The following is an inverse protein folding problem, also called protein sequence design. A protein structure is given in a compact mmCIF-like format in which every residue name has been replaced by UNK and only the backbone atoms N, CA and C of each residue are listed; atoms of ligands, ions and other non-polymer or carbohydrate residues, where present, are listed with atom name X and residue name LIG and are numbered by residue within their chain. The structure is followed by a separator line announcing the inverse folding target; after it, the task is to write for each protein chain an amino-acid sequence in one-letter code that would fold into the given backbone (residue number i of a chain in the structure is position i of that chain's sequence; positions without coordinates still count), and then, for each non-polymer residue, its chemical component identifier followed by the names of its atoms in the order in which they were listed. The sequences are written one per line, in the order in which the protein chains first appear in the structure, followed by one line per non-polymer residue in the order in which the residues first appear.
data_IF_833372216090
#
_entry.id   IF_833372216090
#
_cell.length_a   1.000
_cell.length_b   1.000
_cell.length_c   1.000
_cell.angle_alpha   90.00
_cell.angle_beta   90.00
_cell.angle_gamma   90.00
#
_symmetry.space_group_name_H-M   'P 1'
#
loop_
_entity.id
_entity.type
_entity.pdbx_description
1 polymer ?
#
# COMPACT_ATOMS: atom_id res chain seq x y z
N UNK A 1 -11.98 -3.03 -6.40
CA UNK A 1 -11.65 -3.45 -7.97
C UNK A 1 -11.37 -3.12 -8.76
N UNK A 2 -10.41 -3.80 -8.91
CA UNK A 2 -8.71 -3.72 -9.70
C UNK A 2 -9.19 -3.54 -11.28
N UNK A 3 -9.55 -3.03 -12.28
CA UNK A 3 -9.76 -2.60 -13.40
C UNK A 3 -11.69 -1.78 -13.44
N UNK A 4 -12.22 -1.95 -12.29
CA UNK A 4 -13.44 -1.15 -11.73
C UNK A 4 -13.87 -0.81 -12.91
N UNK A 5 -14.43 -0.01 -13.47
CA UNK A 5 -15.39 0.70 -13.84
C UNK A 5 -15.00 0.58 -15.85
N UNK A 6 -14.99 -0.47 -16.66
CA UNK A 6 -14.49 -0.76 -17.40
C UNK A 6 -15.06 -0.83 -18.99
N UNK A 7 -16.31 0.09 -18.62
CA UNK A 7 -17.45 0.58 -19.80
C UNK A 7 -16.47 0.92 -21.41
N UNK A 8 -15.44 1.42 -21.02
CA UNK A 8 -14.97 1.95 -22.08
C UNK A 8 -13.24 1.21 -22.83
N UNK A 9 -13.44 -0.15 -22.36
CA UNK A 9 -12.15 -1.09 -22.12
C UNK A 9 -11.66 -0.94 -21.16
N UNK A 10 -10.26 -1.56 -21.23
CA UNK A 10 -9.14 -2.72 -20.15
C UNK A 10 -8.63 -1.28 -19.60
N UNK A 11 -8.09 -0.77 -18.72
CA UNK A 11 -7.34 0.15 -18.30
C UNK A 11 -5.67 0.20 -18.54
N UNK A 12 -5.01 0.97 -18.47
CA UNK A 12 -3.26 1.48 -19.09
C UNK A 12 -2.72 0.32 -18.57
N UNK A 13 -1.99 -0.39 -19.01
CA UNK A 13 -0.90 -1.45 -18.55
C UNK A 13 -0.23 -0.95 -16.91
N UNK A 14 -0.03 0.57 -17.26
CA UNK A 14 0.65 1.00 -15.96
C UNK A 14 -0.29 1.00 -14.93
N UNK A 15 -1.38 1.63 -15.09
CA UNK A 15 -2.65 2.03 -14.46
C UNK A 15 -2.87 0.63 -13.71
N UNK A 16 -3.20 -0.52 -14.24
CA UNK A 16 -3.83 -2.00 -13.78
C UNK A 16 -2.47 -2.31 -12.62
N UNK A 17 -0.80 -1.91 -13.48
CA UNK A 17 -0.56 -2.73 -12.36
C UNK A 17 -0.60 -1.72 -11.39
N UNK A 18 -0.25 -0.53 -10.75
CA UNK A 18 -0.90 0.68 -10.04
C UNK A 18 -2.05 0.24 -9.09
N UNK A 19 -2.66 -0.06 -9.82
CA UNK A 19 -4.25 -0.24 -9.15
C UNK A 19 -4.21 -1.61 -8.04
N UNK A 20 -3.43 -2.30 -8.64
CA UNK A 20 -3.39 -3.64 -7.75
C UNK A 20 -2.45 -3.72 -6.63
N UNK A 21 -1.50 -2.86 -6.68
CA UNK A 21 -0.48 -2.39 -5.68
C UNK A 21 -0.91 -1.82 -4.57
N UNK A 22 -2.05 -1.02 -4.80
CA UNK A 22 -2.87 -0.15 -3.93
C UNK A 22 -4.09 -1.03 -2.99
N UNK A 23 -4.46 -1.92 -3.90
CA UNK A 23 -5.51 -3.07 -3.60
C UNK A 23 -4.53 -4.04 -2.27
N UNK A 24 -3.42 -4.27 -2.92
CA UNK A 24 -2.61 -5.66 -2.07
C UNK A 24 -3.15 -5.26 -0.38
N UNK A 25 -3.29 -4.51 0.40
CA UNK A 25 -3.46 -4.06 1.88
C UNK A 25 -4.65 -4.11 2.15
N UNK A 26 -5.67 -3.46 1.16
CA UNK A 26 -7.30 -3.56 1.70
C UNK A 26 -7.67 -4.97 2.09
N UNK A 27 -8.96 -4.84 2.40
CA UNK A 27 -9.50 -5.98 3.26
C UNK A 27 -10.12 -6.87 2.41
N UNK A 28 -10.47 -6.58 0.64
CA UNK A 28 -10.95 -7.09 -0.38
C UNK A 28 -10.38 -7.04 -1.73
N UNK A 29 -9.50 -7.84 -2.19
CA UNK A 29 -8.67 -7.66 -3.69
C UNK A 29 -9.62 -8.60 -4.61
N UNK A 30 -10.04 -7.89 -5.51
CA UNK A 30 -11.03 -8.20 -6.36
C UNK A 30 -11.01 -7.62 -8.12
N UNK A 31 -10.35 -8.22 -8.69
CA UNK A 31 -10.31 -8.49 -10.15
C UNK A 31 -11.59 -8.30 -10.98
N UNK A 32 -11.44 -7.19 -11.80
CA UNK A 32 -12.47 -7.08 -12.72
C UNK A 32 -11.73 -7.24 -14.33
N UNK A 33 -10.58 -7.20 -14.42
CA UNK A 33 -10.00 -7.51 -15.90
C UNK A 33 -8.88 -8.10 -15.39
N UNK A 34 -8.84 -8.91 -16.00
CA UNK A 34 -7.62 -10.50 -15.88
C UNK A 34 -6.39 -10.27 -16.54
N UNK A 35 -5.24 -10.17 -15.58
CA UNK A 35 -3.67 -9.68 -15.93
C UNK A 35 -3.32 -10.43 -16.91
N UNK A 36 -3.48 -11.61 -17.69
CA UNK A 36 -3.03 -12.30 -19.17
C UNK A 36 -3.53 -11.53 -20.36
N UNK A 37 -4.62 -10.20 -20.18
CA UNK A 37 -4.83 -9.78 -21.27
C UNK A 37 -3.66 -8.94 -21.72
N UNK A 38 -2.56 -8.41 -21.03
CA UNK A 38 -1.78 -7.79 -21.22
C UNK A 38 -0.50 -8.79 -21.42
N UNK A 39 0.38 -8.79 -20.73
CA UNK A 39 1.61 -9.53 -20.49
C UNK A 39 1.97 -10.01 -19.76
N UNK A 40 3.31 -10.89 -19.69
CA UNK A 40 3.76 -12.15 -18.89
C UNK A 40 4.15 -11.09 -17.60
N UNK A 41 4.57 -10.32 -17.23
CA UNK A 41 5.48 -9.01 -16.70
C UNK A 41 4.07 -8.59 -15.64
N UNK A 42 2.80 -8.21 -16.52
CA UNK A 42 1.72 -8.35 -15.54
C UNK A 42 0.78 -9.02 -14.42
N UNK A 43 1.32 -10.48 -15.33
CA UNK A 43 0.73 -11.71 -14.59
C UNK A 43 1.37 -12.20 -13.58
N UNK A 44 3.29 -11.99 -13.84
CA UNK A 44 3.94 -12.59 -12.71
C UNK A 44 3.87 -11.40 -11.11
N UNK A 45 3.80 -10.09 -11.91
CA UNK A 45 3.56 -8.90 -10.52
C UNK A 45 2.17 -9.07 -10.18
N UNK A 46 1.36 -9.32 -10.87
CA UNK A 46 -0.26 -9.67 -10.26
C UNK A 46 -0.53 -10.82 -8.99
N UNK A 47 0.58 -12.02 -9.67
CA UNK A 47 0.57 -13.10 -8.67
C UNK A 47 1.54 -12.61 -7.81
N UNK A 48 2.57 -11.66 -7.71
CA UNK A 48 3.24 -11.45 -6.23
C UNK A 48 2.65 -10.74 -5.55
N UNK A 49 1.85 -9.69 -6.19
CA UNK A 49 0.51 -8.50 -5.32
C UNK A 49 -0.12 -9.38 -4.34
N UNK A 50 -0.74 -10.79 -5.37
CA UNK A 50 -1.68 -11.43 -4.45
C UNK A 50 -0.76 -12.28 -3.15
N UNK A 51 0.06 -12.75 -3.80
CA UNK A 51 1.14 -13.77 -2.55
C UNK A 51 1.59 -12.43 -1.44
N UNK A 52 1.73 -11.41 -1.75
CA UNK A 52 1.82 -10.22 -0.64
C UNK A 52 0.39 -10.13 0.14
N UNK A 53 -0.54 -9.70 -0.52
CA UNK A 53 -1.98 -9.67 -0.03
C UNK A 53 -2.02 -11.23 1.55
N UNK A 54 -1.90 -12.16 0.59
CA UNK A 54 -1.88 -13.63 1.51
C UNK A 54 -1.23 -13.55 2.54
N UNK A 55 -0.23 -13.14 2.26
CA UNK A 55 0.94 -12.72 3.85
C UNK A 55 0.27 -12.15 5.16
N UNK A 56 -0.74 -11.07 4.53
CA UNK A 56 -1.73 -10.33 5.02
C UNK A 56 -3.11 -10.76 6.14
N UNK A 57 -3.36 -11.99 5.28
CA UNK A 57 -4.68 -12.34 4.72
C UNK A 57 -5.21 -12.09 6.83
N UNK A 58 -4.27 -13.02 7.72
CA UNK A 58 -4.82 -13.22 9.29
C UNK A 58 -4.41 -11.63 10.25
N UNK A 59 -3.47 -10.82 9.27
CA UNK A 59 -3.57 -9.47 10.04
C UNK A 59 -5.20 -8.92 9.50
N UNK A 60 -5.25 -8.78 8.38
CA UNK A 60 -6.42 -8.01 7.77
C UNK A 60 -7.91 -8.75 8.54
N UNK A 61 -7.93 -10.09 8.61
CA UNK A 61 -8.88 -10.83 9.88
C UNK A 61 -9.34 -10.13 11.01
N UNK A 62 -7.94 -10.23 11.89
CA UNK A 62 -7.63 -9.66 13.35
C UNK A 62 -8.69 -8.36 13.17
N UNK A 63 -8.22 -7.26 12.61
CA UNK A 63 -8.39 -6.07 12.02
C UNK A 63 -9.85 -6.16 12.04
N UNK A 64 -10.26 -6.97 10.62
CA UNK A 64 -11.85 -7.09 11.16
C UNK A 64 -12.51 -7.29 12.33
N UNK A 65 -12.38 -8.36 12.78
CA UNK A 65 -12.52 -8.52 14.32
C UNK A 65 -12.68 -6.87 15.36
N UNK A 66 -11.45 -6.59 15.15
CA UNK A 66 -11.18 -5.20 16.30
C UNK A 66 -12.49 -4.09 15.70
N UNK A 67 -12.67 -4.06 14.27
CA UNK A 67 -13.67 -3.06 14.02
C UNK A 67 -14.99 -3.63 14.25
N UNK A 68 -15.46 -4.56 14.66
CA UNK A 68 -16.87 -5.04 15.26
C UNK A 68 -16.78 -4.71 16.67
N UNK A 69 -15.95 -4.73 17.35
CA UNK A 69 -15.01 -4.88 18.74
C UNK A 69 -15.40 -3.10 18.78
N UNK A 70 -14.72 -2.39 18.46
CA UNK A 70 -14.08 -1.08 18.87
C UNK A 70 -14.49 0.29 17.52
N UNK A 71 -14.79 -0.33 16.69
CA UNK A 71 -15.38 0.96 15.09
C UNK A 71 -13.92 1.11 14.40
N UNK A 72 -12.64 0.58 15.27
CA UNK A 72 -11.48 1.20 14.19
C UNK A 72 -11.85 -0.01 13.00
N UNK A 73 -11.22 1.76 12.23
CA UNK A 73 -11.10 1.28 10.52
C UNK A 73 -10.09 0.43 10.13
N UNK A 74 -10.05 -0.78 9.35
CA UNK A 74 -9.08 -2.03 9.06
C UNK A 74 -7.64 -0.80 8.16
N UNK A 75 -8.20 0.33 7.18
CA UNK A 75 -6.90 0.91 6.35
C UNK A 75 -7.56 2.09 7.51
N UNK A 76 -6.72 2.65 8.03
CA UNK A 76 -6.36 3.70 8.81
C UNK A 76 -5.52 5.31 7.77
N UNK A 77 -5.71 6.26 8.15
CA UNK A 77 -5.19 7.85 7.75
C UNK A 77 -3.92 7.57 8.43
N UNK A 78 -3.04 8.40 7.89
CA UNK A 78 -1.51 8.22 8.82
C UNK A 78 -1.71 8.51 10.05
N UNK A 79 -2.28 10.04 9.97
CA UNK A 79 -2.96 11.02 12.01
C UNK A 79 -3.57 9.96 12.19
N UNK A 80 -3.82 8.99 12.31
CA UNK A 80 -4.51 7.42 13.54
C UNK A 80 -3.27 7.58 14.41
N UNK A 81 -1.98 7.33 14.25
CA UNK A 81 -1.20 6.93 15.03
C UNK A 81 -0.86 8.00 16.06
N UNK A 82 -1.05 9.34 15.72
CA UNK A 82 -1.04 10.39 16.67
C UNK A 82 -1.28 11.36 15.76
N UNK A 83 -2.88 11.97 16.56
CA UNK A 83 -3.91 13.22 16.10
C UNK A 83 -3.25 14.47 16.09
N UNK A 84 -2.32 14.44 16.96
CA UNK A 84 -1.34 15.81 17.24
C UNK A 84 -0.04 16.05 15.84
N UNK A 85 -0.06 14.96 15.35
CA UNK A 85 1.02 15.34 14.33
C UNK A 85 0.57 15.99 13.15
N UNK A 86 0.63 17.20 13.18
CA UNK A 86 0.38 18.32 12.09
C UNK A 86 0.99 18.16 10.68
N UNK A 87 1.71 17.32 10.74
CA UNK A 87 2.82 16.38 9.40
C UNK A 87 1.69 15.36 9.00
N UNK A 88 0.88 14.79 9.61
CA UNK A 88 0.55 13.19 9.51
C UNK A 88 -0.91 14.02 8.80
N UNK A 89 -1.59 15.01 9.50
CA UNK A 89 -2.89 15.45 9.55
C UNK A 89 -2.93 16.16 7.74
N UNK A 90 -1.63 16.08 7.40
CA UNK A 90 -2.18 16.93 5.97
C UNK A 90 -1.53 15.44 4.71
N UNK A 91 -1.21 14.63 5.24
CA UNK A 91 -0.98 13.17 4.29
C UNK A 91 -2.70 12.54 4.02
N UNK A 92 -2.69 12.92 2.59
CA UNK A 92 -3.75 12.30 1.90
C UNK A 92 -3.62 11.01 0.50
N UNK A 93 -1.97 10.87 0.65
CA UNK A 93 -1.84 9.60 -0.48
C UNK A 93 -1.14 8.46 -0.08
N UNK A 94 -0.91 8.42 1.31
CA UNK A 94 -0.56 6.98 2.16
C UNK A 94 -1.96 6.64 3.24
N UNK A 95 -1.41 5.13 3.39
CA UNK A 95 -2.14 5.05 4.41
C UNK A 95 -1.75 3.73 5.37
N UNK A 96 -2.29 3.31 6.33
CA UNK A 96 -1.77 2.51 7.41
C UNK A 96 -2.88 1.35 7.12
N UNK A 97 -2.56 0.03 7.32
CA UNK A 97 -2.81 -1.53 7.72
C UNK A 97 -2.89 -1.97 8.96
N UNK A 98 -4.21 -1.45 10.06
CA UNK A 98 -3.83 -0.94 11.28
C UNK A 98 -2.75 -0.39 11.78
N UNK A 99 -2.11 -0.57 12.51
CA UNK A 99 -1.19 0.93 13.30
C UNK A 99 0.34 0.14 12.86
N UNK A 100 0.50 -1.22 12.33
CA UNK A 100 1.71 -2.15 11.75
C UNK A 100 2.33 -1.23 10.44
N UNK A 101 1.03 -1.13 9.48
CA UNK A 101 2.36 -1.39 7.99
C UNK A 101 1.25 0.15 7.48
N UNK A 102 2.60 0.73 7.34
CA UNK A 102 2.40 1.71 5.74
C UNK A 102 2.62 1.39 4.86
N UNK A 103 1.63 1.99 4.01
CA UNK A 103 1.73 2.10 2.83
C UNK A 103 1.17 3.23 1.98
N UNK A 104 2.28 2.96 0.45
CA UNK A 104 2.70 4.68 0.45
C UNK A 104 2.90 4.59 -1.68
N UNK A 105 1.53 3.78 -2.53
CA UNK A 105 1.11 3.64 -3.52
C UNK A 105 1.83 5.04 -4.60
N UNK A 106 1.90 4.84 -5.54
CA UNK A 106 2.12 5.99 -6.63
C UNK A 106 1.05 5.66 -7.32
N UNK A 107 -0.09 7.34 -7.47
CA UNK A 107 -0.89 7.55 -7.73
C UNK A 107 -0.73 7.90 -9.31
N UNK A 108 0.19 8.14 -9.70
CA UNK A 108 0.13 9.33 -11.09
C UNK A 108 0.84 8.59 -12.00
N UNK A 109 0.25 8.13 -13.44
CA UNK A 109 1.27 7.63 -14.89
C UNK A 109 2.49 8.39 -14.52
N UNK A 110 3.63 7.15 -14.64
CA UNK A 110 4.86 7.86 -15.43
C UNK A 110 5.53 8.08 -13.96
N UNK A 111 5.59 8.26 -12.77
CA UNK A 111 6.41 8.36 -11.75
C UNK A 111 6.87 7.47 -11.77
N UNK A 112 8.19 7.27 -11.28
CA UNK A 112 9.18 6.35 -10.44
C UNK A 112 9.73 6.70 -9.27
N UNK A 113 9.06 7.71 -8.43
CA UNK A 113 9.41 7.76 -7.38
C UNK A 113 8.63 8.94 -6.73
N UNK A 114 8.99 9.11 -5.38
CA UNK A 114 7.82 9.70 -4.23
C UNK A 114 8.40 10.11 -2.92
N UNK A 115 7.99 11.18 -2.67
CA UNK A 115 7.99 11.40 -0.87
C UNK A 115 7.01 10.62 -0.10
N UNK A 116 7.48 10.08 1.12
CA UNK A 116 6.94 9.09 2.39
C UNK A 116 7.31 9.83 3.31
N UNK A 117 6.15 10.06 3.92
CA UNK A 117 6.06 10.32 5.76
C UNK A 117 5.96 9.12 6.17
N UNK A 118 6.89 9.01 7.28
CA UNK A 118 7.15 7.71 8.28
C UNK A 118 6.47 8.50 9.37
N UNK A 119 5.57 8.18 9.87
CA UNK A 119 5.16 9.11 11.60
C UNK A 119 6.48 8.24 12.41
N UNK A 120 5.96 9.04 13.63
CA UNK A 120 6.84 8.41 15.27
C UNK A 120 6.95 7.06 15.30
N UNK A 121 7.81 6.56 15.40
CA UNK A 121 7.92 4.94 15.42
C UNK A 121 9.57 4.66 14.54
N UNK A 122 9.49 3.44 14.50
CA UNK A 122 10.82 2.53 14.02
C UNK A 122 10.15 1.65 12.45
N UNK A 123 10.60 2.34 11.40
CA UNK A 123 9.87 1.58 10.23
C UNK A 123 10.85 0.55 10.02
N UNK A 124 10.51 -0.47 9.14
CA UNK A 124 11.69 -1.44 7.80
C UNK A 124 11.25 -1.29 6.70
N UNK A 125 11.77 -0.91 5.86
CA UNK A 125 11.23 -1.50 4.44
C UNK A 125 11.30 -2.56 3.78
N UNK A 126 9.40 -2.69 3.77
CA UNK A 126 8.85 -4.21 3.17
C UNK A 126 9.63 -4.75 1.54
N UNK A 127 10.34 -3.45 0.99
CA UNK A 127 11.13 -4.10 -0.74
C UNK A 127 12.92 -4.19 0.21
N UNK A 128 13.49 -3.53 1.14
CA UNK A 128 14.80 -3.62 1.44
C UNK A 128 14.54 -3.92 3.09
N UNK A 129 14.48 -5.43 3.33
CA UNK A 129 14.43 -5.74 4.67
C UNK A 129 15.28 -6.09 5.41
N UNK A 130 16.55 -6.06 5.06
CA UNK A 130 18.12 -6.20 5.35
C UNK A 130 18.80 -4.32 5.49
N UNK A 131 18.09 -3.40 5.21
CA UNK A 131 18.32 -1.94 5.06
C UNK A 131 18.48 -1.59 6.94
N UNK A 132 18.62 -1.33 7.26
CA UNK A 132 18.80 -0.47 8.62
C UNK A 132 16.99 0.17 8.97
N UNK A 133 16.39 0.14 9.47
CA UNK A 133 14.99 0.70 10.18
C UNK A 133 15.30 2.04 9.71
N UNK A 134 14.32 2.62 9.58
CA UNK A 134 14.40 4.14 9.44
C UNK A 134 13.51 4.37 11.13
N UNK A 135 14.06 5.82 11.59
CA UNK A 135 13.38 6.35 12.93
C UNK A 135 12.53 7.47 12.08
N UNK A 136 11.16 7.37 12.83
CA UNK A 136 10.12 8.50 12.53
C UNK A 136 10.12 9.66 13.29
N UNK A 137 9.44 10.64 13.53
CA UNK A 137 9.21 11.26 12.08
C UNK A 137 9.92 11.63 11.45
N UNK A 138 9.94 11.16 9.90
CA UNK A 138 11.17 11.47 8.87
C UNK A 138 10.24 11.26 7.56
N UNK A 139 10.84 12.37 6.40
CA UNK A 139 10.56 11.94 4.78
C UNK A 139 11.30 11.57 4.50
N UNK A 140 11.03 10.61 3.66
CA UNK A 140 12.06 10.16 2.88
C UNK A 140 11.99 10.84 1.55
N UNK A 141 12.74 11.52 1.00
CA UNK A 141 12.84 12.44 -0.56
C UNK A 141 12.90 11.41 -1.52
N UNK A 142 12.29 11.89 -2.49
CA UNK A 142 12.55 10.39 -3.54
C UNK A 142 12.64 9.56 -3.46
N UNK A 143 11.84 8.71 -2.63
CA UNK A 143 12.34 7.23 -2.39
C UNK A 143 11.93 6.86 -3.98
N UNK A 144 12.91 5.43 -4.26
CA UNK A 144 12.27 4.95 -5.44
C UNK A 144 11.50 3.74 -5.33
N UNK A 145 10.50 4.47 -6.26
CA UNK A 145 9.22 3.57 -6.88
C UNK A 145 8.89 3.46 -8.29
N UNK A 146 9.86 2.72 -9.07
CA UNK A 146 9.48 2.32 -10.06
C UNK A 146 8.75 1.24 -10.09
N UNK A 147 7.92 1.11 -11.52
CA UNK A 147 6.37 0.76 -11.84
C UNK A 147 6.00 -0.68 -11.32
N UNK A 148 7.16 -1.80 -11.00
CA UNK A 148 6.95 -3.05 -10.26
C UNK A 148 7.14 -2.61 -8.67
N UNK A 149 7.45 -1.91 -8.13
CA UNK A 149 7.69 -1.56 -6.92
C UNK A 149 6.61 -0.90 -5.89
N UNK A 150 5.63 -1.12 -4.84
CA UNK A 150 4.97 -0.81 -3.87
C UNK A 150 5.64 -0.41 -2.65
N UNK A 151 5.84 0.71 -2.43
CA UNK A 151 6.64 0.96 -1.19
C UNK A 151 5.75 0.79 -0.37
N UNK A 152 6.68 -0.06 1.05
CA UNK A 152 5.27 -0.19 2.23
C UNK A 152 6.29 -0.31 3.04
N UNK A 153 6.18 -0.09 4.22
CA UNK A 153 6.81 -0.20 5.62
C UNK A 153 6.46 -0.96 6.73
N UNK A 154 6.72 -1.76 7.49
CA UNK A 154 6.75 -2.05 8.67
C UNK A 154 7.16 -1.72 10.36
N UNK A 155 6.41 -1.45 11.01
CA UNK A 155 6.33 -0.97 11.92
C UNK A 155 7.43 -2.01 12.87
N UNK A 156 8.42 -1.81 13.56
CA UNK A 156 9.29 -2.68 14.59
C UNK A 156 8.63 -2.35 16.04
N UNK A 157 8.38 -3.41 16.87
CA UNK A 157 7.73 -3.18 18.10
C UNK A 157 9.08 -2.82 18.52
#
# INVERSE_FOLDING_TARGET
MIGGNGYSGAPSRELYIRWIQVNVFMPALQISYVPWIYDDEVVQHSLAMTELHTRYADTIIALARQTVEDGSPINRPVWWLDPTDETALGIDDQFLLGDTVLVAPVMSEGVTSRNIYLPSGTWRDGNNPDKDPYVGPVWLIDYPAPLFVLPYFTKSN
#
